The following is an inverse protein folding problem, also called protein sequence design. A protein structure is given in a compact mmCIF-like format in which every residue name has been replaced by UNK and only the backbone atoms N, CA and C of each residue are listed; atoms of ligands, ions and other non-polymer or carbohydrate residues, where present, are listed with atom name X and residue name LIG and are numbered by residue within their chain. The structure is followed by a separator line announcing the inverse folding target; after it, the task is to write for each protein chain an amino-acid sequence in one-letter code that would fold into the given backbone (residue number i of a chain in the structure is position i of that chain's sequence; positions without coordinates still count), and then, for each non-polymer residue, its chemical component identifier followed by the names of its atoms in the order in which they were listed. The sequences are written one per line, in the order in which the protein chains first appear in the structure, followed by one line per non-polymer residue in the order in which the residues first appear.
data_IF_544674246742
#
_entry.id   IF_544674246742
#
_cell.length_a   1.000
_cell.length_b   1.000
_cell.length_c   1.000
_cell.angle_alpha   90.00
_cell.angle_beta   90.00
_cell.angle_gamma   90.00
#
_symmetry.space_group_name_H-M   'P 1'
#
loop_
_entity.id
_entity.type
_entity.pdbx_description
1 polymer ?
#
# COMPACT_ATOMS: atom_id res chain seq x y z
N UNK A 1 -5.59 5.07 2.23
CA UNK A 1 -5.41 3.62 2.85
C UNK A 1 -4.03 3.03 2.38
N UNK A 2 -3.42 3.60 1.53
CA UNK A 2 -1.56 2.93 1.51
C UNK A 2 -1.06 3.23 2.58
N UNK A 3 -1.29 4.51 3.03
CA UNK A 3 -0.29 4.90 4.01
C UNK A 3 -0.72 4.16 5.49
N UNK A 4 -1.71 3.47 5.42
CA UNK A 4 -1.76 2.51 7.15
C UNK A 4 -1.04 1.57 6.94
N UNK A 5 -0.97 0.87 5.54
CA UNK A 5 -0.27 -0.48 5.35
C UNK A 5 1.56 0.17 5.13
N UNK A 6 1.65 1.02 4.82
CA UNK A 6 2.88 1.93 4.96
C UNK A 6 3.29 1.71 6.44
N UNK A 7 2.47 2.81 7.38
CA UNK A 7 2.95 2.77 8.49
C UNK A 7 3.00 1.35 9.16
N UNK A 8 2.11 0.92 8.84
CA UNK A 8 2.06 -0.92 9.41
C UNK A 8 3.75 -1.59 9.22
N UNK A 9 3.62 -1.70 8.22
CA UNK A 9 5.57 -2.36 7.84
C UNK A 9 6.79 -1.48 8.39
N UNK A 10 6.57 0.10 8.62
CA UNK A 10 7.62 0.94 8.59
C UNK A 10 7.89 0.05 10.25
N UNK A 11 6.81 0.23 11.25
CA UNK A 11 6.21 0.22 12.61
C UNK A 11 6.90 -1.65 12.96
N UNK A 12 6.61 -2.29 11.93
CA UNK A 12 7.09 -3.90 12.42
C UNK A 12 8.62 -3.86 11.79
N UNK A 13 9.06 -3.16 10.88
CA UNK A 13 10.65 -3.14 10.99
C UNK A 13 11.17 -2.32 11.93
N UNK A 14 10.59 -1.52 12.52
CA UNK A 14 11.11 -0.67 13.72
C UNK A 14 11.44 -1.61 14.56
N UNK A 15 10.87 -2.70 14.99
CA UNK A 15 10.13 -3.54 16.45
C UNK A 15 10.97 -4.39 16.05
N UNK A 16 11.22 -5.43 14.76
CA UNK A 16 12.20 -6.37 14.57
C UNK A 16 13.75 -5.79 14.87
N UNK A 17 13.85 -4.68 14.38
CA UNK A 17 15.67 -3.55 14.64
C UNK A 17 15.81 -3.50 15.94
N UNK A 18 14.60 -3.32 16.81
CA UNK A 18 14.85 -2.88 18.26
C UNK A 18 15.26 -5.10 18.60
N UNK A 19 14.40 -5.37 18.59
CA UNK A 19 14.93 -7.03 18.91
C UNK A 19 16.14 -7.82 18.62
N UNK A 20 16.65 -7.27 17.68
CA UNK A 20 18.09 -7.47 16.91
C UNK A 20 19.02 -6.51 17.89
N UNK A 21 18.69 -5.61 18.35
CA UNK A 21 19.51 -4.56 18.87
C UNK A 21 20.23 -3.67 18.27
N UNK A 22 19.57 -3.28 16.95
CA UNK A 22 20.25 -2.25 16.04
C UNK A 22 19.53 -0.80 16.83
N UNK A 23 20.72 0.03 16.52
CA UNK A 23 21.02 1.18 17.24
C UNK A 23 20.16 2.34 16.87
N UNK A 24 19.65 2.70 15.64
CA UNK A 24 18.63 3.17 15.20
C UNK A 24 17.74 2.80 14.17
N UNK A 25 16.86 1.72 14.76
CA UNK A 25 16.10 0.86 13.69
C UNK A 25 15.01 2.08 13.04
N UNK A 26 14.67 3.32 13.57
CA UNK A 26 13.76 4.00 13.08
C UNK A 26 14.48 5.09 11.80
N UNK A 27 16.25 4.58 11.73
CA UNK A 27 16.36 5.94 10.45
C UNK A 27 16.29 4.66 9.49
N UNK A 28 15.46 5.26 8.63
CA UNK A 28 15.27 4.34 7.21
C UNK A 28 15.90 5.01 6.32
N UNK A 29 16.38 4.74 5.20
CA UNK A 29 16.90 5.29 3.99
C UNK A 29 15.94 5.27 2.98
N UNK A 30 16.07 6.08 1.98
CA UNK A 30 15.30 5.77 0.55
C UNK A 30 14.79 4.85 -0.02
N UNK A 31 15.90 3.63 0.28
CA UNK A 31 15.73 2.71 -0.85
C UNK A 31 14.62 1.81 0.44
N UNK A 32 14.98 1.47 1.61
CA UNK A 32 13.94 0.86 2.37
C UNK A 32 12.61 1.63 2.68
N UNK A 33 12.23 3.00 2.36
CA UNK A 33 11.10 3.82 2.22
C UNK A 33 10.22 3.00 0.79
N UNK A 34 10.90 2.91 -0.20
CA UNK A 34 10.74 2.13 -1.65
C UNK A 34 10.02 1.06 -1.32
N UNK A 35 11.40 -0.08 -0.77
CA UNK A 35 10.36 -1.50 -0.42
C UNK A 35 9.17 -1.42 0.25
N UNK A 36 9.09 -0.47 1.56
CA UNK A 36 7.78 -0.98 2.18
C UNK A 36 6.76 -0.48 1.51
N UNK A 37 6.87 0.93 0.50
CA UNK A 37 5.68 1.26 -0.43
C UNK A 37 5.20 0.23 -1.21
N UNK A 38 6.61 -0.28 -1.90
CA UNK A 38 5.89 -1.43 -2.80
C UNK A 38 5.10 -2.36 -1.92
N UNK A 39 6.30 -3.28 -1.04
CA UNK A 39 5.00 -4.44 -0.36
C UNK A 39 3.91 -3.82 0.20
N UNK A 40 3.90 -2.35 0.70
CA UNK A 40 2.25 -2.28 0.99
C UNK A 40 1.04 -2.32 -0.06
N UNK A 41 1.92 -1.49 -1.07
CA UNK A 41 1.15 -1.61 -2.81
C UNK A 41 0.73 -3.00 -2.45
N UNK A 42 1.57 -3.83 -3.21
CA UNK A 42 1.43 -5.36 -4.01
C UNK A 42 1.33 -6.20 -2.86
N UNK A 43 0.94 -6.51 -2.06
CA UNK A 43 1.04 -7.39 -1.04
C UNK A 43 -0.59 -7.41 0.19
N UNK A 44 -0.33 -5.87 0.70
CA UNK A 44 -1.63 -6.14 1.63
C UNK A 44 -2.54 -5.04 0.94
N UNK A 45 -2.39 -4.21 -0.23
CA UNK A 45 -3.44 -3.26 -0.26
C UNK A 45 -4.65 -4.39 -1.16
N UNK A 46 -5.82 -4.71 -0.83
CA UNK A 46 -6.82 -5.42 -1.41
C UNK A 46 -7.81 -4.89 -2.04
N UNK A 47 -8.11 -5.24 -3.52
CA UNK A 47 -8.63 -4.68 -4.59
C UNK A 47 -9.82 -4.24 -3.70
N UNK A 48 -10.52 -5.16 -2.47
CA UNK A 48 -12.01 -4.23 -1.98
C UNK A 48 -11.52 -3.16 -0.77
N UNK A 49 -9.99 -2.73 -0.82
CA UNK A 49 -9.71 -1.80 0.05
C UNK A 49 -9.39 -0.73 -1.20
N UNK A 50 -9.12 -0.64 -2.00
CA UNK A 50 -8.67 -0.11 -3.53
C UNK A 50 -10.66 0.33 -4.16
N UNK A 51 -11.53 -0.29 -3.76
CA UNK A 51 -13.21 -0.37 -4.22
C UNK A 51 -13.60 0.42 -3.09
N UNK A 52 -13.54 0.18 -1.98
CA UNK A 52 -14.33 1.39 -0.99
C UNK A 52 -13.32 2.42 -0.50
N UNK A 53 -12.19 3.35 -0.79
CA UNK A 53 -11.47 4.25 -1.61
C UNK A 53 -12.41 4.79 -2.43
N UNK A 54 -12.31 4.40 -3.47
CA UNK A 54 -13.53 5.17 -5.06
C UNK A 54 -14.88 5.48 -4.43
N UNK A 55 -15.29 4.45 -3.20
CA UNK A 55 -16.95 4.49 -2.95
C UNK A 55 -17.22 5.84 -2.00
N UNK A 56 -15.66 5.78 -1.32
CA UNK A 56 -15.60 6.85 -0.12
C UNK A 56 -15.33 8.02 -0.41
N UNK A 57 -14.80 8.03 -1.82
CA UNK A 57 -14.61 9.93 -2.63
C UNK A 57 -15.46 10.07 -3.35
N UNK A 58 -16.76 9.26 -3.72
CA UNK A 58 -17.83 9.57 -4.12
C UNK A 58 -17.46 9.52 -6.00
N UNK A 59 -15.67 8.78 -5.84
CA UNK A 59 -15.56 8.55 -7.30
C UNK A 59 -16.72 7.61 -8.13
N UNK A 60 -17.95 7.23 -8.50
CA UNK A 60 -18.43 6.16 -9.04
C UNK A 60 -17.70 5.68 -10.09
N UNK A 61 -17.36 4.70 -9.80
CA UNK A 61 -16.92 3.22 -10.79
C UNK A 61 -17.85 2.92 -11.27
N UNK A 62 -18.41 3.78 -12.53
CA UNK A 62 -18.88 3.38 -13.46
C UNK A 62 -19.74 2.20 -12.75
N UNK A 63 -21.58 2.16 -12.74
CA UNK A 63 -21.80 0.66 -11.99
C UNK A 63 -22.21 -0.70 -12.90
N UNK A 64 -21.98 -0.58 -14.03
CA UNK A 64 -21.67 -1.60 -14.98
C UNK A 64 -20.45 -2.51 -15.18
N UNK A 65 -18.89 -1.58 -14.94
CA UNK A 65 -17.84 -2.46 -15.55
C UNK A 65 -17.25 -3.55 -14.81
N UNK A 66 -17.66 -4.76 -15.61
CA UNK A 66 -16.99 -5.98 -14.88
C UNK A 66 -15.47 -5.84 -13.98
N UNK A 67 -15.07 -6.43 -13.14
CA UNK A 67 -13.84 -6.65 -12.58
C UNK A 67 -12.75 -6.82 -13.29
N UNK A 68 -12.93 -7.39 -13.94
CA UNK A 68 -11.68 -7.61 -14.89
C UNK A 68 -10.88 -6.27 -15.65
N UNK A 69 -11.90 -5.58 -16.70
CA UNK A 69 -11.79 -3.95 -16.71
C UNK A 69 -10.92 -3.25 -16.45
N UNK A 70 -11.83 -3.02 -14.55
CA UNK A 70 -11.58 -2.22 -13.56
C UNK A 70 -9.95 -2.30 -13.24
N UNK A 71 -9.23 -3.38 -13.72
CA UNK A 71 -8.04 -4.16 -13.27
C UNK A 71 -6.64 -3.63 -13.74
N UNK A 72 -7.42 -3.82 -14.82
CA UNK A 72 -6.59 -3.37 -16.17
C UNK A 72 -6.46 -1.71 -16.86
N UNK A 73 -7.56 -1.19 -16.31
CA UNK A 73 -7.65 0.54 -16.13
C UNK A 73 -6.31 1.03 -15.17
N UNK A 74 -6.97 0.33 -13.68
CA UNK A 74 -6.20 0.88 -12.58
C UNK A 74 -4.44 0.13 -13.52
N UNK A 75 -4.01 -0.64 -14.16
CA UNK A 75 -2.47 -1.26 -14.21
C UNK A 75 -2.03 -0.14 -15.56
N UNK A 76 -3.31 0.70 -16.33
CA UNK A 76 -2.53 1.24 -17.60
C UNK A 76 -2.72 2.99 -16.92
N UNK A 77 -2.95 3.25 -15.57
CA UNK A 77 -2.88 4.81 -14.98
C UNK A 77 -1.54 4.60 -14.27
N UNK A 78 -1.15 3.56 -13.19
CA UNK A 78 0.00 3.34 -13.02
C UNK A 78 1.30 3.44 -13.77
N UNK A 79 1.35 2.77 -15.15
CA UNK A 79 2.46 2.82 -16.21
C UNK A 79 2.47 3.91 -16.81
#
# INVERSE_FOLDING_TARGET
AIKIYYQRRFYSSILEGYEKGEINPEKINLLDAIHFINAAWNMDVKPTTIANCFRHCKIRSEEDMPLNKKLVMFKAFIN
#
